data_IF_825010473061
#
_entry.id   IF_825010473061
#
_cell.length_a   1.000
_cell.length_b   1.000
_cell.length_c   1.000
_cell.angle_alpha   90.00
_cell.angle_beta   90.00
_cell.angle_gamma   90.00
#
_symmetry.space_group_name_H-M   'P 1'
#
loop_
_entity.id
_entity.type
_entity.pdbx_description
1 polymer ?
#
# COMPACT_ATOMS: atom_id res chain seq x y z
N UNK A 1 -1.47 34.65 39.54
CA UNK A 1 -0.81 34.85 38.39
C UNK A 1 -1.14 34.16 37.27
N UNK A 2 -2.22 34.59 36.28
CA UNK A 2 -2.63 33.73 34.91
C UNK A 2 -1.61 33.68 34.20
N UNK A 3 -0.87 33.12 33.41
CA UNK A 3 0.06 33.42 31.77
C UNK A 3 -1.27 33.02 30.81
N UNK A 4 -2.35 34.18 30.19
CA UNK A 4 -2.74 34.07 29.00
C UNK A 4 -1.61 33.75 27.87
N UNK A 5 -1.70 32.83 27.38
CA UNK A 5 -0.59 32.90 25.98
C UNK A 5 -1.79 32.56 25.23
N UNK A 6 -1.16 33.74 24.48
CA UNK A 6 -1.78 34.41 22.79
C UNK A 6 -1.74 33.60 21.83
N UNK A 7 -2.75 32.98 21.11
CA UNK A 7 -2.73 31.99 20.53
C UNK A 7 -2.45 32.72 19.17
N UNK A 8 -1.56 32.74 18.14
CA UNK A 8 -1.52 33.10 16.63
C UNK A 8 -1.74 31.91 15.30
N UNK A 9 -2.60 32.85 14.86
CA UNK A 9 -3.45 31.62 13.63
C UNK A 9 -2.73 30.56 13.33
N UNK A 10 -1.88 29.78 12.80
CA UNK A 10 -0.96 29.27 11.93
C UNK A 10 -1.40 27.34 11.95
N UNK A 11 -2.03 27.27 13.05
CA UNK A 11 -2.19 25.41 12.95
C UNK A 11 -3.59 25.01 12.38
N UNK A 12 -2.72 23.34 12.08
CA UNK A 12 -3.85 22.18 11.86
C UNK A 12 -4.06 21.47 12.91
N UNK A 13 -5.26 21.21 13.33
CA UNK A 13 -5.46 20.41 14.38
C UNK A 13 -6.21 18.80 14.00
N UNK A 14 -5.37 18.26 14.53
CA UNK A 14 -5.87 16.55 14.65
C UNK A 14 -6.11 16.37 16.11
N UNK A 15 -7.16 15.38 16.12
CA UNK A 15 -7.65 15.49 17.44
C UNK A 15 -8.19 13.71 17.80
N UNK A 16 -7.97 13.27 19.27
CA UNK A 16 -9.14 12.51 19.96
C UNK A 16 -8.63 12.39 21.08
N UNK A 17 -10.01 12.65 22.10
CA UNK A 17 -9.97 12.94 23.39
C UNK A 17 -10.24 14.19 23.76
N UNK A 18 -10.61 14.96 24.96
CA UNK A 18 -11.59 15.93 25.33
C UNK A 18 -10.16 17.16 25.94
N UNK A 19 -9.01 16.85 25.57
CA UNK A 19 -7.77 17.48 25.55
C UNK A 19 -6.64 17.29 24.86
N UNK A 20 -6.69 16.72 23.82
CA UNK A 20 -5.62 16.01 22.84
C UNK A 20 -5.61 16.37 21.66
N UNK A 21 -5.45 17.54 20.92
CA UNK A 21 -5.30 18.25 19.60
C UNK A 21 -3.97 18.44 19.73
N UNK A 22 -3.18 17.91 18.29
CA UNK A 22 -2.27 18.15 17.79
C UNK A 22 -2.12 19.32 16.71
N UNK A 23 -1.15 20.12 17.04
CA UNK A 23 -1.16 21.66 16.58
C UNK A 23 0.00 21.25 15.71
N UNK A 24 -0.25 21.13 14.04
CA UNK A 24 0.23 21.19 13.27
C UNK A 24 0.88 22.36 12.22
N UNK A 25 2.13 23.37 12.08
CA UNK A 25 1.68 24.68 11.30
C UNK A 25 1.88 24.49 10.01
N UNK A 26 1.56 25.11 9.47
CA UNK A 26 1.11 24.78 7.73
C UNK A 26 2.52 24.83 6.94
N UNK A 27 3.18 25.67 7.60
CA UNK A 27 4.74 25.34 6.90
C UNK A 27 5.33 24.03 6.86
N UNK A 28 5.24 23.69 8.40
CA UNK A 28 5.77 22.22 8.22
C UNK A 28 5.15 20.95 7.65
N UNK A 29 3.64 21.49 7.65
CA UNK A 29 2.81 20.08 7.00
C UNK A 29 3.32 20.11 5.45
N UNK A 30 2.90 21.68 4.93
CA UNK A 30 3.28 21.79 3.42
C UNK A 30 4.80 20.49 2.58
N UNK A 31 6.16 21.43 4.07
CA UNK A 31 6.89 20.90 3.89
C UNK A 31 7.14 19.20 4.05
N UNK A 32 6.58 18.52 4.93
CA UNK A 32 6.19 17.20 5.07
C UNK A 32 5.40 16.42 3.95
N UNK A 33 4.20 16.80 3.70
CA UNK A 33 3.38 16.69 2.47
C UNK A 33 3.87 16.48 1.11
N UNK A 34 5.10 17.32 0.60
CA UNK A 34 5.84 17.80 -0.44
C UNK A 34 7.14 17.22 -0.60
N UNK A 35 7.43 16.14 0.82
CA UNK A 35 8.89 15.80 0.45
C UNK A 35 8.83 14.74 -0.69
N UNK A 36 9.79 14.66 -1.32
CA UNK A 36 10.43 13.40 -1.93
C UNK A 36 10.64 12.45 -1.17
N UNK A 37 11.10 12.64 0.33
CA UNK A 37 11.93 11.82 0.53
C UNK A 37 11.25 11.49 2.16
N UNK A 38 11.55 10.37 2.51
CA UNK A 38 10.50 10.02 3.93
C UNK A 38 12.10 10.32 4.85
N UNK A 39 11.06 11.12 5.57
CA UNK A 39 11.91 11.67 7.02
C UNK A 39 11.55 10.76 8.18
N UNK A 40 12.76 10.06 8.75
CA UNK A 40 12.54 8.90 9.89
C UNK A 40 13.53 9.72 10.77
N UNK A 41 13.77 11.07 10.64
CA UNK A 41 14.59 11.55 11.93
C UNK A 41 13.33 12.26 13.10
N UNK A 42 13.25 12.04 14.31
CA UNK A 42 12.81 12.61 15.57
C UNK A 42 12.73 13.73 15.59
N UNK A 43 12.10 14.49 14.40
CA UNK A 43 11.69 15.88 14.70
C UNK A 43 10.12 16.02 14.52
N UNK A 44 9.63 17.02 15.30
CA UNK A 44 8.21 16.71 16.15
C UNK A 44 7.14 16.55 14.84
N UNK A 45 7.81 17.16 13.53
CA UNK A 45 6.42 17.07 12.67
C UNK A 45 6.06 15.38 11.80
N UNK A 46 7.40 14.65 11.89
CA UNK A 46 7.58 13.29 11.02
C UNK A 46 6.69 12.25 12.51
N UNK A 47 7.23 12.49 13.73
CA UNK A 47 6.53 11.76 14.46
C UNK A 47 4.69 11.96 15.04
N UNK A 48 4.44 13.40 14.98
CA UNK A 48 3.31 13.76 14.90
C UNK A 48 1.75 12.56 14.02
N UNK A 49 2.75 13.08 12.55
CA UNK A 49 2.23 12.99 11.57
C UNK A 49 2.41 11.14 11.34
N UNK A 50 3.09 10.16 12.09
CA UNK A 50 3.63 8.57 11.95
C UNK A 50 2.29 8.37 13.10
N UNK A 51 2.38 9.00 14.36
CA UNK A 51 1.42 8.88 15.59
C UNK A 51 0.06 8.89 14.81
N UNK A 52 -0.35 9.69 13.94
CA UNK A 52 -1.46 10.49 13.27
C UNK A 52 -2.05 8.83 12.53
N UNK A 53 -1.36 8.64 11.63
CA UNK A 53 -1.80 7.69 10.18
C UNK A 53 -1.39 6.08 11.24
N UNK A 54 -1.02 5.82 11.97
CA UNK A 54 -0.77 4.70 12.67
C UNK A 54 -1.85 4.76 13.88
N UNK A 55 -2.23 5.56 14.17
CA UNK A 55 -3.79 6.09 15.20
C UNK A 55 -5.27 6.27 14.60
N UNK A 56 -5.01 6.31 12.72
CA UNK A 56 -5.55 6.74 11.96
C UNK A 56 -8.09 6.82 12.69
N UNK A 57 -7.52 4.94 12.93
CA UNK A 57 -8.67 4.55 12.86
C UNK A 57 -9.51 5.28 14.65
N UNK A 58 -8.58 6.17 15.33
CA UNK A 58 -8.99 6.49 16.60
C UNK A 58 -9.29 8.39 16.74
N UNK A 59 -8.74 8.27 15.14
CA UNK A 59 -9.47 10.18 15.08
C UNK A 59 -10.93 10.52 14.58
N UNK A 60 -11.26 11.09 14.94
CA UNK A 60 -12.86 11.09 15.02
C UNK A 60 -12.62 12.61 14.13
N UNK A 61 -11.86 13.89 14.57
CA UNK A 61 -11.88 14.72 13.71
C UNK A 61 -10.60 15.19 13.22
N UNK A 62 -10.21 15.63 12.11
CA UNK A 62 -8.97 16.76 11.36
C UNK A 62 -9.57 17.80 11.32
N UNK A 63 -8.64 18.73 11.35
CA UNK A 63 -9.05 20.75 11.29
C UNK A 63 -8.11 21.01 10.41
N UNK A 64 -8.16 21.52 9.40
CA UNK A 64 -7.09 22.27 8.25
C UNK A 64 -6.99 23.46 8.80
N UNK A 65 -6.73 23.81 9.53
CA UNK A 65 -6.72 25.80 9.09
C UNK A 65 -5.61 26.06 8.79
N UNK A 66 -6.45 27.42 7.41
CA UNK A 66 -5.86 27.73 6.08
C UNK A 66 -5.98 29.48 6.68
N UNK A 67 -6.36 29.60 7.72
CA UNK A 67 -6.53 31.00 8.26
C UNK A 67 -5.47 31.67 8.69
N UNK A 68 -4.22 31.66 8.37
CA UNK A 68 -2.74 32.09 8.87
C UNK A 68 -2.49 33.25 7.99
N UNK A 69 -1.46 33.76 7.51
CA UNK A 69 -0.82 35.00 7.19
C UNK A 69 -0.87 34.75 5.61
N UNK A 70 -1.61 35.93 5.13
CA UNK A 70 -1.66 36.24 3.92
C UNK A 70 -0.80 35.93 2.71
N UNK A 71 0.67 35.95 3.25
CA UNK A 71 1.83 35.89 2.57
C UNK A 71 2.32 34.84 2.10
N UNK A 72 2.07 33.74 3.73
CA UNK A 72 2.40 32.50 3.09
C UNK A 72 1.88 31.97 2.37
N UNK A 73 0.23 32.01 1.84
CA UNK A 73 -0.75 31.30 1.12
C UNK A 73 -0.41 32.00 -0.67
N UNK A 74 0.31 33.49 -0.10
CA UNK A 74 0.45 33.94 -1.18
C UNK A 74 2.03 33.26 -1.65
N UNK A 75 2.91 33.07 -1.51
CA UNK A 75 4.54 32.33 -1.18
C UNK A 75 4.57 31.19 -1.29
N UNK A 76 3.80 30.33 -0.73
CA UNK A 76 3.65 28.92 -1.41
C UNK A 76 3.05 28.41 -2.84
N UNK A 77 3.60 28.32 -3.43
CA UNK A 77 2.78 27.86 -4.92
C UNK A 77 1.83 27.36 -5.13
N UNK A 78 0.61 27.51 -4.65
CA UNK A 78 -0.73 27.81 -4.92
C UNK A 78 -1.25 26.41 -5.14
N UNK A 79 -0.79 26.04 -6.44
CA UNK A 79 -1.39 24.82 -7.32
C UNK A 79 -0.61 23.23 -6.24
N UNK A 80 0.78 23.36 -6.59
CA UNK A 80 1.61 22.56 -6.01
C UNK A 80 1.24 21.99 -4.30
N UNK A 81 1.15 22.80 -3.45
CA UNK A 81 0.18 22.39 -1.95
C UNK A 81 -1.00 21.77 -2.25
N UNK A 82 -1.86 22.72 -3.02
CA UNK A 82 -3.23 22.16 -2.83
C UNK A 82 -3.57 21.04 -3.71
N UNK A 83 -2.29 20.57 -4.63
CA UNK A 83 -2.69 19.13 -5.34
C UNK A 83 -2.38 18.16 -4.23
N UNK A 84 -1.37 18.31 -3.53
CA UNK A 84 -0.74 17.58 -2.09
C UNK A 84 -1.57 17.37 -1.37
N UNK A 85 -2.28 18.27 -0.99
CA UNK A 85 -3.51 18.50 0.22
C UNK A 85 -4.62 17.58 -0.23
N UNK A 86 -4.63 17.66 -1.29
CA UNK A 86 -6.09 17.06 -2.12
C UNK A 86 -5.77 15.11 -2.30
N UNK A 87 -3.94 15.49 -2.40
CA UNK A 87 -4.01 13.54 -2.10
C UNK A 87 -4.03 12.97 -0.57
N UNK A 88 -3.47 14.06 -0.35
CA UNK A 88 -3.33 13.56 1.47
C UNK A 88 -4.67 13.53 1.93
N UNK A 89 -5.91 14.45 1.96
CA UNK A 89 -6.92 14.42 2.38
C UNK A 89 -7.63 12.97 1.54
N UNK A 90 -7.58 13.00 0.05
CA UNK A 90 -7.58 11.33 -0.55
C UNK A 90 -6.84 10.48 0.37
N UNK A 91 -5.85 10.35 1.51
CA UNK A 91 -5.87 9.23 2.45
C UNK A 91 -6.60 9.12 3.57
N UNK A 92 -7.61 9.58 3.52
CA UNK A 92 -8.00 9.37 5.05
C UNK A 92 -9.44 8.69 4.85
N UNK A 93 -9.54 7.85 5.77
CA UNK A 93 -10.91 6.71 6.35
C UNK A 93 -11.81 7.77 5.76
N UNK A 94 -13.05 6.88 5.23
CA UNK A 94 -14.24 7.33 5.45
C UNK A 94 -14.97 8.17 6.50
N UNK A 95 -14.91 7.34 7.76
CA UNK A 95 -15.31 8.02 8.44
C UNK A 95 -15.05 9.27 9.43
N UNK A 96 -13.79 9.79 9.10
CA UNK A 96 -12.84 11.08 9.61
C UNK A 96 -13.69 12.15 9.18
N UNK A 97 -13.91 12.78 10.26
CA UNK A 97 -14.39 14.14 9.60
C UNK A 97 -13.45 15.60 9.24
N UNK A 98 -13.47 15.32 7.95
CA UNK A 98 -11.83 16.55 7.67
C UNK A 98 -13.06 17.83 7.64
N UNK A 99 -12.44 19.23 8.15
CA UNK A 99 -12.85 20.17 8.12
C UNK A 99 -11.33 21.37 7.79
N UNK A 100 -11.49 21.81 6.41
CA UNK A 100 -11.11 22.63 5.97
C UNK A 100 -11.20 24.29 6.45
N UNK A 101 -10.57 24.87 6.86
CA UNK A 101 -10.94 26.64 7.23
C UNK A 101 -10.02 27.78 6.35
N UNK A 102 -10.76 28.21 5.48
CA UNK A 102 -9.38 29.62 5.02
C UNK A 102 -10.28 30.71 4.23
N UNK A 103 -10.07 31.63 4.11
CA UNK A 103 -10.46 32.43 3.29
C UNK A 103 -10.02 32.27 1.88
N UNK A 104 -11.33 32.67 0.85
CA UNK A 104 -10.96 32.68 -0.45
C UNK A 104 -10.64 31.12 -1.06
N UNK A 105 -11.81 30.09 -0.43
CA UNK A 105 -11.52 29.05 -0.72
C UNK A 105 -11.79 28.61 -2.46
N UNK A 106 -12.64 29.38 -2.84
CA UNK A 106 -12.80 29.16 -4.54
C UNK A 106 -11.59 28.42 -5.21
N UNK A 107 -10.33 28.63 -5.04
CA UNK A 107 -9.13 28.21 -5.44
C UNK A 107 -9.00 26.49 -4.87
N UNK A 108 -9.16 26.53 -3.91
CA UNK A 108 -9.05 25.00 -3.02
C UNK A 108 -10.23 23.96 -4.07
N UNK A 109 -11.52 24.95 -3.74
CA UNK A 109 -13.09 24.50 -4.77
C UNK A 109 -12.61 23.36 -5.82
N UNK A 110 -12.09 24.17 -6.35
CA UNK A 110 -11.26 23.44 -7.78
C UNK A 110 -10.50 21.97 -7.61
N UNK A 111 -9.53 21.99 -6.76
CA UNK A 111 -9.12 20.87 -6.96
C UNK A 111 -9.53 19.83 -5.87
N UNK A 112 -10.34 20.12 -4.19
CA UNK A 112 -11.04 19.83 -3.43
C UNK A 112 -12.41 18.96 -3.89
N UNK A 113 -13.00 19.98 -5.56
CA UNK A 113 -14.24 19.75 -5.70
C UNK A 113 -14.25 18.56 -6.44
N UNK A 114 -12.93 17.90 -7.10
CA UNK A 114 -12.74 16.41 -7.87
C UNK A 114 -13.00 15.19 -7.14
N UNK A 115 -13.19 15.46 -5.51
CA UNK A 115 -13.05 14.60 -4.94
C UNK A 115 -14.07 14.75 -3.41
N UNK A 116 -14.80 15.67 -4.29
CA UNK A 116 -16.57 15.52 -2.98
C UNK A 116 -16.99 14.68 -2.31
N UNK A 117 -16.26 12.99 -2.90
CA UNK A 117 -17.49 12.04 -2.49
C UNK A 117 -16.99 11.65 -1.14
N UNK A 118 -15.37 12.08 -0.59
CA UNK A 118 -14.77 11.84 0.13
C UNK A 118 -14.87 12.79 1.71
N UNK A 119 -15.17 13.83 1.38
CA UNK A 119 -15.56 14.82 2.46
C UNK A 119 -16.31 15.21 2.94
N UNK A 120 -16.56 15.19 4.92
CA UNK A 120 -17.75 14.76 5.52
C UNK A 120 -18.20 16.61 5.56
N UNK A 121 -17.48 17.78 5.48
CA UNK A 121 -18.24 19.06 5.47
C UNK A 121 -16.67 19.81 4.95
N UNK A 122 -16.75 20.74 4.24
CA UNK A 122 -16.23 21.84 4.20
C UNK A 122 -16.49 23.29 4.91
N UNK A 123 -16.44 24.14 5.41
CA UNK A 123 -16.41 24.91 6.07
C UNK A 123 -15.60 26.56 6.14
N UNK A 124 -16.03 27.08 5.30
CA UNK A 124 -15.72 28.28 4.39
C UNK A 124 -15.79 29.89 5.73
N UNK A 125 -15.31 30.29 6.03
CA UNK A 125 -15.46 31.67 6.80
C UNK A 125 -15.67 32.67 5.80
N UNK A 126 -17.07 32.66 5.18
CA UNK A 126 -17.71 33.97 4.71
C UNK A 126 -19.19 33.70 4.54
N UNK A 127 -19.76 32.53 5.78
CA UNK A 127 -21.40 32.54 5.99
C UNK A 127 -21.98 32.51 4.91
N UNK A 128 -21.37 31.34 3.69
CA UNK A 128 -22.47 30.98 3.36
C UNK A 128 -21.12 29.55 2.11
N UNK A 129 -20.65 28.30 2.87
CA UNK A 129 -21.45 27.21 2.07
C UNK A 129 -21.27 25.81 3.03
N UNK A 130 -22.68 25.08 3.36
CA UNK A 130 -22.53 24.00 4.41
C UNK A 130 -22.72 23.21 3.32
N UNK A 131 -22.00 22.30 2.20
CA UNK A 131 -22.06 21.33 1.65
C UNK A 131 -22.08 20.31 1.93
N UNK A 132 -23.02 19.19 2.39
CA UNK A 132 -23.16 18.13 2.91
C UNK A 132 -23.52 17.04 1.23
N UNK A 133 -22.17 16.44 1.47
CA UNK A 133 -22.10 15.80 0.56
C UNK A 133 -22.09 14.09 0.93
N UNK A 134 -23.25 13.24 0.28
CA UNK A 134 -23.35 11.60 0.97
C UNK A 134 -22.74 11.86 -0.70
N UNK A 135 -21.52 10.75 -0.99
CA UNK A 135 -21.85 9.84 -2.10
C UNK A 135 -22.52 8.93 -2.19
N UNK A 136 -23.84 8.29 -1.84
CA UNK A 136 -24.47 7.24 -2.01
C UNK A 136 -24.03 6.54 -3.78
N UNK A 137 -23.47 5.99 -4.10
CA UNK A 137 -23.30 5.04 -5.52
C UNK A 137 -22.68 3.43 -5.27
N UNK A 138 -23.70 2.96 -5.17
CA UNK A 138 -23.63 1.72 -5.01
C UNK A 138 -23.09 1.38 -6.58
N UNK A 139 -21.33 1.49 -6.48
CA UNK A 139 -20.78 0.87 -7.67
C UNK A 139 -20.95 -0.88 -7.36
N UNK A 140 -20.79 -1.36 -9.09
CA UNK A 140 -20.98 -2.68 -8.65
C UNK A 140 -19.32 -2.95 -8.36
N UNK A 141 -18.95 -4.33 -7.60
CA UNK A 141 -18.16 -4.59 -6.96
C UNK A 141 -17.00 -5.11 -8.35
N UNK A 142 -15.88 -4.53 -8.47
CA UNK A 142 -14.79 -5.05 -9.21
C UNK A 142 -14.09 -5.99 -8.88
N UNK A 143 -14.02 -7.27 -9.77
CA UNK A 143 -13.53 -8.18 -9.60
C UNK A 143 -12.12 -8.21 -9.64
N UNK A 144 -11.37 -8.66 -8.47
CA UNK A 144 -10.01 -8.45 -8.17
C UNK A 144 -8.85 -9.46 -8.00
N UNK A 145 -8.28 -9.72 -8.91
CA UNK A 145 -7.29 -11.24 -9.41
C UNK A 145 -5.91 -9.88 -8.09
N UNK A 146 -5.25 -11.02 -7.24
CA UNK A 146 -4.18 -10.80 -6.29
C UNK A 146 -3.57 -11.85 -6.97
N UNK A 147 -2.24 -11.18 -7.27
CA UNK A 147 -0.72 -12.11 -7.06
C UNK A 147 0.44 -11.66 -6.75
N UNK A 148 0.84 -11.82 -4.97
CA UNK A 148 1.37 -11.51 -4.49
C UNK A 148 0.83 -11.62 -3.24
N UNK A 149 1.93 -10.98 -2.07
CA UNK A 149 1.73 -11.08 -0.53
C UNK A 149 0.82 -10.21 0.40
N UNK A 150 1.08 -9.90 1.55
CA UNK A 150 0.87 -9.16 2.10
C UNK A 150 0.53 -7.17 1.83
N UNK A 151 1.29 -6.90 0.81
CA UNK A 151 1.73 -5.80 0.27
C UNK A 151 -0.07 -5.48 -0.85
N UNK A 152 0.04 -6.35 -0.98
CA UNK A 152 -1.17 -5.73 -2.17
C UNK A 152 -2.37 -6.62 -1.47
N UNK A 153 -2.69 -7.77 -0.64
CA UNK A 153 -3.48 -8.22 0.23
C UNK A 153 -4.23 -7.34 0.76
N UNK A 154 -3.29 -6.55 2.16
CA UNK A 154 -3.91 -5.51 2.79
C UNK A 154 -4.47 -4.47 2.00
N UNK A 155 -3.85 -3.85 0.84
CA UNK A 155 -4.66 -3.08 0.33
C UNK A 155 -6.21 -3.20 0.41
N UNK A 156 -6.66 -4.29 -0.19
CA UNK A 156 -8.23 -4.58 0.07
C UNK A 156 -8.65 -4.61 1.38
N UNK A 157 -8.10 -5.23 2.33
CA UNK A 157 -8.90 -5.83 3.62
C UNK A 157 -8.68 -4.13 4.35
N UNK A 158 -7.40 -3.72 4.19
CA UNK A 158 -7.59 -1.99 4.72
C UNK A 158 -8.71 -1.51 4.45
N UNK A 159 -8.78 -1.03 3.07
CA UNK A 159 -9.66 -0.47 2.58
C UNK A 159 -11.27 -0.89 2.78
N UNK A 160 -11.26 -1.84 2.94
CA UNK A 160 -13.21 -2.73 3.30
C UNK A 160 -13.06 -2.51 5.00
N UNK A 161 -11.87 -2.73 5.57
CA UNK A 161 -12.15 -2.10 6.93
C UNK A 161 -12.42 -0.70 7.86
N UNK A 162 -11.94 0.48 6.94
CA UNK A 162 -12.31 1.58 6.98
C UNK A 162 -13.28 2.21 5.54
N UNK A 163 -13.72 1.67 5.12
CA UNK A 163 -14.65 2.13 3.92
C UNK A 163 -15.99 1.52 4.09
N UNK A 164 -17.72 2.30 3.98
CA UNK A 164 -18.79 1.72 4.23
C UNK A 164 -18.77 0.85 3.64
N UNK A 165 -18.90 1.04 2.32
CA UNK A 165 -18.81 0.03 1.04
C UNK A 165 -17.14 -0.51 0.65
N UNK A 166 -17.38 -1.87 0.31
CA UNK A 166 -16.44 -2.70 -0.41
C UNK A 166 -17.06 -2.61 -2.19
N UNK A 167 -15.78 -1.77 -2.57
CA UNK A 167 -15.42 -1.79 -4.35
C UNK A 167 -15.03 -2.69 -4.76
N UNK A 168 -14.38 -3.67 -4.29
CA UNK A 168 -13.79 -4.56 -4.91
C UNK A 168 -14.20 -6.33 -3.65
N UNK A 169 -14.31 -7.24 -5.04
CA UNK A 169 -14.62 -8.80 -4.55
C UNK A 169 -13.04 -9.33 -5.28
N UNK A 170 -12.39 -9.98 -4.18
CA UNK A 170 -11.26 -10.53 -4.37
C UNK A 170 -11.87 -12.14 -4.50
N UNK A 171 -11.61 -12.34 -6.26
CA UNK A 171 -12.12 -13.34 -6.73
C UNK A 171 -11.04 -14.61 -7.13
N UNK A 172 -10.05 -13.83 -6.81
CA UNK A 172 -8.54 -15.27 -6.77
C UNK A 172 -8.01 -14.75 -6.02
N UNK A 173 -6.55 -15.14 -5.15
CA UNK A 173 -5.48 -15.04 -4.72
C UNK A 173 -4.71 -16.07 -4.61
N UNK A 174 -3.46 -15.68 -5.16
CA UNK A 174 -2.05 -16.38 -5.09
C UNK A 174 -1.14 -15.78 -4.32
N UNK A 175 0.04 -16.16 -3.43
CA UNK A 175 0.75 -16.04 -2.69
C UNK A 175 1.63 -16.94 -2.14
N UNK A 176 2.80 -16.54 -1.45
CA UNK A 176 4.16 -17.07 -1.38
C UNK A 176 4.55 -17.97 -2.33
N UNK A 177 4.76 -17.81 -3.63
CA UNK A 177 4.68 -18.21 -4.39
C UNK A 177 5.88 -17.17 -5.42
N UNK A 178 7.35 -17.16 -5.84
CA UNK A 178 8.38 -15.97 -6.84
C UNK A 178 7.83 -16.32 -8.08
N UNK A 179 7.37 -15.48 -8.60
CA UNK A 179 6.77 -15.53 -9.89
C UNK A 179 7.81 -15.78 -11.05
N UNK A 180 9.47 -16.31 -10.21
CA UNK A 180 10.38 -17.03 -10.91
C UNK A 180 10.48 -18.49 -11.51
N UNK A 181 9.18 -19.11 -10.51
CA UNK A 181 8.69 -20.34 -10.75
C UNK A 181 7.73 -20.29 -11.22
N UNK A 182 7.11 -19.73 -11.60
CA UNK A 182 5.21 -19.54 -11.93
C UNK A 182 5.06 -20.80 -13.36
N UNK A 183 5.83 -20.48 -13.95
CA UNK A 183 5.95 -21.40 -15.23
C UNK A 183 6.80 -22.69 -15.22
N UNK A 184 7.84 -23.19 -14.06
CA UNK A 184 8.32 -24.05 -14.12
C UNK A 184 7.65 -25.15 -14.34
N UNK A 185 8.36 -26.54 -14.61
CA UNK A 185 7.56 -27.95 -14.51
C UNK A 185 6.75 -27.82 -13.38
N UNK A 186 5.71 -28.80 -13.45
CA UNK A 186 5.08 -29.08 -12.02
C UNK A 186 5.70 -30.41 -11.37
N UNK A 187 6.36 -30.16 -9.88
CA UNK A 187 6.87 -31.19 -8.92
C UNK A 187 5.65 -32.50 -8.69
N UNK A 188 5.81 -33.79 -8.60
CA UNK A 188 5.39 -34.90 -8.96
C UNK A 188 5.30 -34.98 -7.04
N UNK A 189 4.15 -34.91 -6.27
CA UNK A 189 4.06 -35.13 -5.01
C UNK A 189 3.65 -35.80 -4.52
N UNK A 190 3.10 -36.30 -3.64
CA UNK A 190 1.91 -37.25 -2.77
C UNK A 190 1.21 -36.22 -1.69
N UNK A 191 -0.28 -35.53 -1.99
CA UNK A 191 -0.80 -34.63 -1.32
C UNK A 191 -1.02 -34.59 -0.14
N UNK A 192 -1.10 -36.42 0.13
CA UNK A 192 -1.05 -36.13 1.92
C UNK A 192 0.07 -35.76 2.68
N UNK A 193 1.42 -35.34 2.08
CA UNK A 193 2.56 -34.98 2.88
C UNK A 193 2.84 -33.40 2.75
N UNK A 194 1.56 -33.02 2.00
CA UNK A 194 1.39 -31.17 2.05
C UNK A 194 0.38 -30.80 3.27
N UNK A 195 0.25 -31.45 4.53
CA UNK A 195 -0.77 -31.05 5.10
C UNK A 195 -0.19 -30.05 6.05
N UNK A 196 -0.90 -29.02 6.01
CA UNK A 196 -1.02 -28.00 6.83
C UNK A 196 -1.93 -27.73 7.99
N UNK A 197 -2.06 -26.74 9.16
CA UNK A 197 -2.97 -26.17 9.66
C UNK A 197 -4.21 -25.49 9.36
N UNK A 198 -3.56 -24.47 8.40
CA UNK A 198 -4.38 -23.65 7.70
C UNK A 198 -4.77 -24.00 6.07
N UNK A 199 -5.69 -24.52 5.93
CA UNK A 199 -6.19 -25.29 4.32
C UNK A 199 -6.18 -23.83 3.20
N UNK A 200 -5.66 -22.85 3.42
CA UNK A 200 -5.17 -21.69 2.72
C UNK A 200 -4.12 -21.89 2.50
N UNK A 201 -2.99 -21.67 3.28
CA UNK A 201 -1.49 -21.80 3.13
C UNK A 201 -1.57 -23.10 2.49
N UNK A 202 -1.96 -24.34 2.65
CA UNK A 202 -1.79 -25.86 2.32
C UNK A 202 -2.28 -25.50 1.09
N UNK A 203 -3.13 -24.89 0.46
CA UNK A 203 -3.48 -24.61 -1.29
C UNK A 203 -2.27 -23.92 -1.57
N UNK A 204 -2.27 -23.03 -1.38
CA UNK A 204 -0.80 -21.95 -1.91
C UNK A 204 0.94 -22.48 -1.86
N UNK A 205 0.58 -23.91 -1.18
CA UNK A 205 1.49 -24.84 -1.27
C UNK A 205 1.34 -25.72 -2.48
N UNK A 206 0.38 -26.21 -2.33
CA UNK A 206 0.10 -27.46 -3.82
C UNK A 206 -0.12 -26.37 -5.18
N UNK A 207 -0.47 -25.06 -5.11
CA UNK A 207 -0.49 -24.41 -5.85
C UNK A 207 0.77 -24.40 -6.90
N UNK A 208 2.08 -23.86 -5.96
CA UNK A 208 2.90 -23.58 -6.46
C UNK A 208 3.77 -25.16 -6.87
N UNK A 209 3.19 -26.38 -5.98
CA UNK A 209 4.62 -27.41 -6.44
C UNK A 209 3.57 -27.81 -7.72
N UNK A 210 2.39 -27.64 -7.84
CA UNK A 210 1.62 -28.24 -9.36
C UNK A 210 1.46 -26.62 -10.43
N UNK A 211 2.08 -25.66 -10.25
CA UNK A 211 2.30 -24.81 -11.55
C UNK A 211 0.68 -24.26 -11.83
N UNK A 212 -0.20 -24.27 -11.16
CA UNK A 212 -1.87 -23.86 -11.69
C UNK A 212 -1.82 -22.78 -11.68
N UNK A 213 -1.25 -21.94 -10.84
CA UNK A 213 -1.99 -20.41 -11.15
C UNK A 213 -2.13 -19.67 -11.68
N UNK A 214 -1.32 -19.73 -13.31
CA UNK A 214 -1.69 -19.07 -14.09
C UNK A 214 -2.88 -19.33 -14.85
N UNK A 215 -2.97 -20.59 -14.98
CA UNK A 215 -4.51 -21.11 -15.39
C UNK A 215 -5.60 -20.63 -14.53
N UNK A 216 -5.30 -20.70 -13.14
CA UNK A 216 -6.48 -20.53 -12.11
C UNK A 216 -6.79 -18.81 -12.34
N UNK A 217 -5.98 -17.96 -12.36
CA UNK A 217 -5.82 -16.72 -12.73
C UNK A 217 -6.74 -16.52 -14.18
N UNK A 218 -6.66 -17.13 -14.94
CA UNK A 218 -7.30 -17.09 -16.28
C UNK A 218 -9.02 -17.46 -16.08
N UNK A 219 -8.81 -18.21 -15.41
CA UNK A 219 -10.18 -19.05 -15.28
C UNK A 219 -11.35 -18.04 -14.44
N UNK A 220 -10.24 -17.16 -13.85
CA UNK A 220 -10.73 -16.35 -12.45
C UNK A 220 -11.55 -14.79 -13.02
N UNK A 221 -10.82 -14.42 -14.28
CA UNK A 221 -10.64 -13.27 -15.28
C UNK A 221 -12.08 -13.26 -16.09
N UNK A 222 -12.48 -11.96 -16.05
CA UNK A 222 -13.31 -11.39 -16.53
C UNK A 222 -12.76 -9.98 -17.41
N UNK A 223 -13.21 -9.19 -18.50
CA UNK A 223 -12.58 -7.99 -19.28
C UNK A 223 -12.68 -7.18 -17.91
N UNK A 224 -13.58 -7.36 -17.40
CA UNK A 224 -13.96 -6.03 -16.52
C UNK A 224 -13.21 -5.99 -14.95
N UNK A 225 -12.33 -7.52 -14.66
CA UNK A 225 -11.85 -7.55 -13.94
C UNK A 225 -10.54 -6.56 -13.53
N UNK A 226 -9.82 -6.65 -12.61
CA UNK A 226 -8.32 -5.81 -12.44
C UNK A 226 -7.39 -7.59 -11.80
N UNK A 227 -6.21 -6.88 -12.12
CA UNK A 227 -4.85 -7.79 -11.64
C UNK A 227 -4.18 -6.60 -10.85
N UNK A 228 -3.76 -6.96 -9.57
CA UNK A 228 -3.24 -7.01 -8.67
C UNK A 228 -1.88 -7.37 -8.53
N UNK A 229 -0.38 -6.96 -8.30
CA UNK A 229 0.60 -7.82 -8.40
C UNK A 229 1.70 -6.85 -7.55
N UNK A 230 2.17 -7.91 -6.40
CA UNK A 230 3.74 -7.28 -5.91
C UNK A 230 4.92 -8.46 -5.77
N UNK A 231 6.19 -8.29 -5.48
CA UNK A 231 6.86 -9.12 -5.74
C UNK A 231 7.64 -9.23 -4.09
N UNK A 232 6.66 -9.25 -3.09
CA UNK A 232 6.91 -9.36 -1.37
C UNK A 232 7.55 -10.94 -1.78
N UNK A 233 6.90 -11.77 -2.45
CA UNK A 233 7.43 -13.37 -2.52
C UNK A 233 8.84 -13.63 -2.82
N UNK A 234 9.20 -12.54 -3.69
CA UNK A 234 10.97 -12.50 -3.81
C UNK A 234 11.72 -13.09 -3.49
N UNK A 235 11.54 -12.71 -1.79
CA UNK A 235 12.22 -12.83 -0.84
C UNK A 235 12.59 -14.17 -0.62
N UNK A 236 11.98 -15.04 -1.16
CA UNK A 236 11.97 -16.76 -0.37
C UNK A 236 13.18 -16.78 -1.93
N UNK A 237 13.69 -18.04 -1.45
CA UNK A 237 14.53 -18.73 -2.44
C UNK A 237 13.72 -19.73 -3.27
N UNK A 238 14.78 -20.27 -4.12
CA UNK A 238 13.89 -21.12 -5.18
C UNK A 238 14.67 -22.64 -5.25
N UNK A 239 13.76 -24.15 -4.69
CA UNK A 239 14.43 -25.22 -4.28
C UNK A 239 14.30 -25.64 -5.98
N UNK A 240 15.75 -26.12 -6.11
CA UNK A 240 14.91 -27.26 -7.27
C UNK A 240 15.32 -28.98 -6.83
N UNK A 241 14.46 -29.64 -7.41
CA UNK A 241 14.10 -31.09 -7.07
C UNK A 241 13.75 -31.47 -8.08
N UNK A 242 14.16 -32.57 -8.52
CA UNK A 242 13.54 -33.47 -9.48
C UNK A 242 13.31 -33.18 -10.92
N UNK A 243 13.90 -31.61 -11.19
CA UNK A 243 13.75 -31.69 -13.03
C UNK A 243 12.70 -30.15 -12.78
N UNK A 244 11.83 -30.01 -11.15
CA UNK A 244 10.97 -28.98 -11.16
C UNK A 244 12.00 -28.13 -10.30
N UNK A 245 10.81 -26.48 -9.94
CA UNK A 245 11.51 -25.53 -9.61
C UNK A 245 10.23 -24.92 -8.73
N UNK A 246 10.32 -24.67 -7.73
CA UNK A 246 9.21 -23.71 -6.57
C UNK A 246 9.47 -23.16 -5.59
N UNK A 247 9.04 -22.52 -4.66
CA UNK A 247 9.27 -21.36 -4.28
C UNK A 247 9.71 -21.97 -2.22
N UNK A 248 10.86 -21.75 -1.63
CA UNK A 248 10.93 -21.98 -0.63
C UNK A 248 10.49 -21.43 0.59
N UNK A 249 8.95 -21.18 0.30
CA UNK A 249 8.28 -20.78 1.28
C UNK A 249 7.98 -21.08 2.38
N UNK A 250 8.18 -20.45 3.67
CA UNK A 250 8.38 -20.83 5.31
C UNK A 250 6.94 -21.79 5.34
N UNK A 251 5.68 -21.40 3.91
CA UNK A 251 4.63 -22.92 4.65
C UNK A 251 5.03 -24.12 4.09
N UNK A 252 5.52 -24.26 3.03
CA UNK A 252 6.26 -25.38 2.48
C UNK A 252 7.83 -26.26 3.34
N UNK A 253 8.49 -25.32 3.89
CA UNK A 253 8.93 -25.66 4.90
C UNK A 253 8.48 -26.79 6.01
N UNK A 254 7.50 -26.20 6.37
CA UNK A 254 6.44 -26.88 7.86
C UNK A 254 5.89 -28.17 7.12
N UNK A 255 6.24 -28.39 6.01
CA UNK A 255 5.22 -29.58 5.65
C UNK A 255 6.10 -31.32 5.86
N UNK A 256 5.53 -32.06 5.80
CA UNK A 256 6.29 -33.48 5.74
C UNK A 256 6.72 -33.68 4.42
N UNK A 257 6.14 -33.23 3.94
CA UNK A 257 6.33 -33.47 2.31
C UNK A 257 7.91 -32.64 1.78
N UNK A 258 8.67 -31.43 2.55
CA UNK A 258 10.07 -30.72 2.53
C UNK A 258 11.03 -31.50 3.40
N UNK A 259 10.92 -32.07 4.56
CA UNK A 259 11.72 -33.05 5.56
C UNK A 259 12.30 -33.99 4.62
N UNK A 260 11.59 -34.20 3.71
CA UNK A 260 12.06 -35.85 2.80
C UNK A 260 11.95 -35.62 1.44
N UNK A 261 12.32 -34.02 0.72
CA UNK A 261 12.89 -33.73 -0.23
C UNK A 261 14.38 -34.06 -0.41
N UNK A 262 14.65 -34.77 -1.21
CA UNK A 262 15.75 -34.59 -2.44
C UNK A 262 16.45 -33.51 -3.35
N UNK A 263 16.66 -32.43 -2.14
CA UNK A 263 16.98 -30.99 -2.68
C UNK A 263 18.15 -31.19 -3.74
N UNK A 264 17.73 -31.15 -5.01
CA UNK A 264 18.97 -30.69 -6.21
C UNK A 264 19.64 -29.46 -5.75
N UNK A 265 19.07 -28.59 -5.75
CA UNK A 265 20.08 -27.60 -5.18
C UNK A 265 18.79 -26.49 -5.00
N UNK A 266 19.79 -25.41 -4.21
CA UNK A 266 18.69 -24.09 -4.13
C UNK A 266 19.45 -22.58 -4.41
N UNK A 267 18.61 -21.90 -5.53
CA UNK A 267 19.18 -20.73 -6.06
C UNK A 267 18.50 -19.38 -4.78
N UNK A 268 19.58 -18.79 -4.95
CA UNK A 268 19.04 -17.24 -3.54
C UNK A 268 18.56 -16.64 -4.27
N UNK A 269 17.76 -15.88 -3.23
CA UNK A 269 16.76 -14.87 -3.69
C UNK A 269 17.11 -13.94 -4.32
N UNK A 270 18.17 -13.17 -4.29
CA UNK A 270 18.82 -12.18 -4.93
C UNK A 270 20.10 -12.78 -6.28
N UNK A 271 19.98 -13.61 -6.13
CA UNK A 271 20.76 -14.35 -7.69
C UNK A 271 20.47 -13.87 -8.73
N UNK A 272 21.55 -13.54 -9.72
CA UNK A 272 21.26 -12.99 -11.25
C UNK A 272 20.21 -13.91 -11.94
N UNK A 273 20.48 -15.54 -11.89
CA UNK A 273 19.39 -16.26 -12.41
C UNK A 273 18.14 -16.01 -11.84
N UNK A 274 18.11 -16.08 -10.80
CA UNK A 274 16.27 -15.39 -10.64
C UNK A 274 16.17 -14.42 -10.81
N UNK A 275 17.17 -13.12 -10.64
CA UNK A 275 16.13 -11.95 -11.54
C UNK A 275 15.97 -12.21 -12.91
N UNK A 276 16.67 -12.90 -13.88
CA UNK A 276 16.20 -13.42 -15.49
C UNK A 276 15.16 -13.88 -15.31
N UNK A 277 14.84 -14.61 -14.32
CA UNK A 277 13.61 -15.54 -14.59
C UNK A 277 12.29 -14.88 -13.95
N UNK A 278 12.81 -14.02 -13.03
CA UNK A 278 11.97 -13.16 -12.72
C UNK A 278 10.82 -11.87 -13.52
N UNK A 279 12.23 -11.54 -14.59
CA UNK A 279 11.68 -10.43 -15.74
C UNK A 279 11.25 -11.57 -16.54
N UNK A 280 11.61 -12.49 -16.98
CA UNK A 280 11.26 -13.48 -18.10
C UNK A 280 10.04 -14.16 -17.61
N UNK A 281 9.54 -14.35 -16.60
CA UNK A 281 8.30 -14.91 -16.31
C UNK A 281 6.97 -13.99 -15.83
N UNK A 282 7.68 -12.15 -15.64
CA UNK A 282 7.03 -11.53 -15.41
C UNK A 282 6.32 -11.09 -16.70
N UNK A 283 7.15 -11.19 -18.07
CA UNK A 283 6.96 -10.36 -18.94
C UNK A 283 5.58 -11.49 -19.89
N UNK A 284 6.20 -12.95 -19.43
CA UNK A 284 4.97 -13.67 -19.98
C UNK A 284 4.08 -13.97 -19.48
N UNK A 285 3.47 -13.47 -18.22
CA UNK A 285 2.29 -13.27 -17.29
C UNK A 285 1.58 -12.08 -17.70
N UNK A 286 2.35 -10.97 -18.09
CA UNK A 286 2.07 -9.67 -18.18
C UNK A 286 1.28 -9.79 -20.20
N UNK A 287 2.10 -10.82 -21.34
CA UNK A 287 1.48 -11.22 -22.31
C UNK A 287 0.08 -11.90 -22.38
N UNK A 288 0.04 -12.80 -21.10
CA UNK A 288 -1.32 -13.92 -21.30
C UNK A 288 -2.20 -12.60 -20.82
N UNK A 289 -1.77 -11.76 -19.87
CA UNK A 289 -3.01 -10.82 -18.96
C UNK A 289 -3.42 -9.97 -20.25
N UNK A 290 -2.35 -9.22 -21.10
CA UNK A 290 -3.01 -8.48 -21.91
C UNK A 290 -3.77 -8.65 -23.37
N UNK A 291 -4.14 -9.85 -23.14
CA UNK A 291 -4.96 -11.19 -23.92
C UNK A 291 -6.66 -10.96 -23.37
N UNK A 292 -6.62 -10.60 -22.13
CA UNK A 292 -7.77 -10.99 -21.51
C UNK A 292 -8.40 -9.75 -20.82
N UNK A 293 -7.44 -9.17 -20.06
CA UNK A 293 -8.05 -7.48 -19.90
C UNK A 293 -7.11 -6.68 -20.35
N UNK A 294 -7.54 -5.33 -20.29
CA UNK A 294 -6.60 -4.10 -20.56
C UNK A 294 -5.77 -3.73 -20.09
N UNK A 295 -4.82 -2.87 -20.68
CA UNK A 295 -3.23 -3.28 -19.79
C UNK A 295 -3.88 -1.90 -18.32
N UNK A 296 -4.51 -0.99 -18.23
CA UNK A 296 -4.70 0.11 -17.76
C UNK A 296 -5.55 -0.31 -16.46
N UNK A 297 -6.04 -1.54 -16.52
CA UNK A 297 -6.22 -2.49 -14.98
C UNK A 297 -5.77 -3.74 -14.72
N UNK A 298 -4.35 -3.73 -15.22
CA UNK A 298 -3.30 -4.64 -14.27
C UNK A 298 -2.70 -3.33 -13.71
N UNK A 299 -2.22 -3.51 -12.36
CA UNK A 299 -1.54 -2.97 -11.54
C UNK A 299 -0.42 -3.36 -10.64
N UNK A 300 0.46 -2.69 -11.02
CA UNK A 300 1.82 -3.11 -10.25
C UNK A 300 1.99 -1.98 -9.30
N UNK A 301 2.11 -3.50 -7.88
CA UNK A 301 2.09 -2.73 -6.85
C UNK A 301 3.75 -2.31 -6.38
N UNK A 302 4.44 -1.41 -6.71
CA UNK A 302 5.90 -0.95 -6.52
C UNK A 302 6.06 -0.74 -4.85
N UNK A 303 6.46 -1.72 -4.24
CA UNK A 303 6.67 -2.35 -2.91
C UNK A 303 8.20 -2.72 -2.57
N UNK A 304 8.58 -1.30 -1.79
CA UNK A 304 10.15 -1.98 -1.34
C UNK A 304 10.26 -2.01 0.59
N UNK A 305 10.80 -3.16 0.82
CA UNK A 305 10.68 -3.42 2.73
C UNK A 305 10.78 -1.64 3.11
N UNK A 306 10.70 -0.79 3.95
CA UNK A 306 11.21 -0.61 4.65
C UNK A 306 12.06 -0.53 5.86
N UNK A 307 12.94 0.55 6.13
CA UNK A 307 13.78 0.82 6.68
C UNK A 307 13.38 0.85 8.07
N UNK A 308 12.48 1.60 8.65
CA UNK A 308 12.24 1.85 9.91
C UNK A 308 10.80 1.56 10.09
N UNK A 309 9.98 1.70 11.63
CA UNK A 309 8.69 1.45 11.78
C UNK A 309 8.38 2.14 13.10
N UNK A 310 7.29 2.67 13.61
CA UNK A 310 6.92 3.60 14.19
C UNK A 310 6.82 2.54 15.40
N UNK A 311 7.22 3.18 16.88
CA UNK A 311 7.33 2.42 18.05
C UNK A 311 5.79 2.75 18.94
N UNK A 312 5.00 3.51 18.24
CA UNK A 312 3.76 4.30 18.80
C UNK A 312 4.21 5.13 19.59
N UNK A 313 5.60 5.39 20.05
CA UNK A 313 5.60 6.29 21.28
C UNK A 313 6.09 7.35 20.96
N UNK A 314 7.33 7.74 20.54
CA UNK A 314 7.83 8.64 20.10
C UNK A 314 8.99 8.68 19.00
N UNK A 315 9.38 7.56 18.56
CA UNK A 315 10.82 7.66 17.62
C UNK A 315 10.53 6.48 16.88
N UNK A 316 11.21 6.93 15.20
CA UNK A 316 11.21 6.11 14.50
C UNK A 316 12.54 4.71 14.78
N UNK A 317 12.27 3.56 14.51
CA UNK A 317 13.04 2.53 15.03
C UNK A 317 13.95 2.17 13.51
N UNK A 318 14.57 1.51 13.12
CA UNK A 318 15.38 1.06 12.32
C UNK A 318 15.09 -0.87 12.77
N UNK A 319 14.79 -0.92 11.36
CA UNK A 319 14.58 -2.86 10.92
C UNK A 319 16.52 -3.04 11.30
N UNK A 320 16.82 -4.30 11.61
CA UNK A 320 17.73 -5.14 11.29
C UNK A 320 18.06 -5.87 10.35
N UNK A 321 19.02 -5.03 9.35
CA UNK A 321 19.08 -5.83 7.99
C UNK A 321 19.54 -6.98 7.88
N UNK A 322 20.25 -7.13 9.11
CA UNK A 322 20.74 -8.58 8.83
C UNK A 322 19.79 -9.87 9.53
N UNK A 323 18.60 -9.54 9.54
CA UNK A 323 17.68 -10.29 10.11
C UNK A 323 16.29 -10.17 9.05
N UNK A 324 16.59 -9.17 7.97
CA UNK A 324 15.67 -9.29 6.84
C UNK A 324 16.36 -9.29 5.44
N UNK A 325 17.36 -8.70 5.58
CA UNK A 325 17.70 -8.95 4.19
C UNK A 325 17.21 -7.58 3.36
N UNK A 326 16.98 -6.31 3.66
CA UNK A 326 16.50 -5.13 3.41
C UNK A 326 16.77 -4.88 2.31
N UNK A 327 18.21 -4.57 2.51
CA UNK A 327 18.81 -3.66 1.07
C UNK A 327 19.09 -4.71 0.17
N UNK A 328 19.49 -6.09 0.18
CA UNK A 328 19.48 -6.91 -0.81
C UNK A 328 18.31 -7.06 -1.60
N UNK A 329 17.33 -6.98 -1.06
CA UNK A 329 16.09 -7.29 -1.24
C UNK A 329 15.48 -5.85 -2.04
N UNK A 330 15.63 -4.83 -1.57
CA UNK A 330 15.24 -3.56 -2.39
C UNK A 330 16.04 -3.46 -3.61
N UNK A 331 17.66 -3.91 -3.39
CA UNK A 331 18.21 -3.66 -4.91
C UNK A 331 17.69 -4.69 -6.04
N UNK A 332 17.33 -5.94 -5.40
CA UNK A 332 16.68 -7.00 -6.26
C UNK A 332 14.91 -6.34 -7.00
N UNK A 333 14.38 -6.09 -6.27
CA UNK A 333 13.26 -5.77 -6.62
C UNK A 333 12.87 -4.11 -7.32
N UNK A 334 14.19 -3.38 -6.78
CA UNK A 334 14.07 -2.05 -7.54
C UNK A 334 14.65 -2.27 -9.00
N UNK A 335 15.26 -3.08 -9.40
CA UNK A 335 15.69 -3.82 -10.91
C UNK A 335 14.67 -4.04 -11.31
N UNK A 336 13.92 -5.69 -10.95
CA UNK A 336 12.81 -6.09 -10.97
C UNK A 336 11.94 -4.98 -11.66
N UNK A 337 11.50 -3.69 -10.89
CA UNK A 337 10.38 -2.82 -10.80
C UNK A 337 11.29 -1.70 -12.27
N UNK A 338 12.46 -1.64 -12.18
CA UNK A 338 13.12 -0.66 -13.64
C UNK A 338 13.11 -1.80 -14.51
N UNK A 339 13.03 -2.89 -14.71
CA UNK A 339 12.89 -3.61 -15.55
C UNK A 339 11.00 -3.50 -16.69
N UNK A 340 10.23 -3.88 -15.41
CA UNK A 340 9.10 -3.37 -16.35
C UNK A 340 8.85 -2.27 -16.53
N UNK A 341 9.18 -1.32 -16.09
CA UNK A 341 8.64 0.35 -16.60
C UNK A 341 9.38 0.08 -17.75
N UNK A 342 10.58 0.31 -17.95
CA UNK A 342 11.15 0.15 -19.73
C UNK A 342 10.31 -0.80 -20.35
N UNK A 343 10.17 -1.85 -20.18
CA UNK A 343 9.73 -2.83 -21.26
C UNK A 343 8.07 -2.94 -21.26
N UNK A 344 7.20 -2.62 -19.71
CA UNK A 344 5.76 -2.61 -19.81
C UNK A 344 5.16 -0.87 -19.51
N UNK A 345 5.18 -0.34 -20.60
CA UNK A 345 5.03 1.08 -20.15
C UNK A 345 3.37 1.08 -20.09
N UNK A 346 2.28 0.20 -20.65
CA UNK A 346 1.38 0.23 -20.40
C UNK A 346 0.42 -0.33 -19.14
N UNK A 347 1.08 -0.47 -18.40
CA UNK A 347 0.81 -1.10 -16.88
C UNK A 347 0.61 0.08 -16.24
N UNK A 348 -0.25 -0.13 -14.91
CA UNK A 348 -0.22 1.35 -13.99
C UNK A 348 0.60 0.76 -13.08
N UNK A 349 1.09 1.53 -12.55
CA UNK A 349 1.73 1.35 -11.41
C UNK A 349 1.52 1.98 -10.31
N UNK A 350 1.21 1.44 -9.03
CA UNK A 350 0.77 2.38 -7.80
C UNK A 350 2.15 2.19 -6.98
N UNK A 351 2.10 3.51 -6.22
CA UNK A 351 3.32 3.50 -4.95
C UNK A 351 2.92 4.21 -4.35
N UNK A 352 3.75 4.67 -3.32
CA UNK A 352 3.12 5.42 -1.63
C UNK A 352 3.98 6.75 -1.66
N UNK A 353 3.32 7.82 -1.13
CA UNK A 353 4.06 8.95 -0.53
C UNK A 353 5.52 8.83 0.43
N UNK A 354 6.48 8.73 0.12
CA UNK A 354 7.45 8.45 1.10
C UNK A 354 7.05 8.76 2.70
N UNK A 355 6.46 9.38 3.05
CA UNK A 355 6.16 9.37 4.61
C UNK A 355 5.10 8.69 4.77
N UNK A 356 4.71 7.69 3.93
CA UNK A 356 3.62 6.34 4.51
C UNK A 356 4.49 5.43 4.61
N UNK A 357 5.88 5.43 4.49
CA UNK A 357 7.05 4.24 4.05
C UNK A 357 7.46 3.73 5.09
N UNK A 358 6.63 3.48 6.04
CA UNK A 358 6.89 3.04 7.49
C UNK A 358 5.79 1.84 8.19
N UNK A 359 6.93 1.09 8.78
CA UNK A 359 6.70 -0.46 9.51
C UNK A 359 5.30 0.22 10.63
N UNK A 360 4.11 -0.89 10.88
CA UNK A 360 3.36 -0.55 11.81
C UNK A 360 3.31 -1.61 13.08
N UNK A 361 3.89 -1.24 14.19
CA UNK A 361 3.60 -2.44 15.30
C UNK A 361 2.79 -3.04 15.81
N UNK A 362 2.03 -1.95 15.13
CA UNK A 362 -0.04 -2.69 15.75
C UNK A 362 -0.07 -3.77 14.78
N UNK A 363 0.58 -3.85 13.52
CA UNK A 363 -0.34 -4.65 12.36
C UNK A 363 -0.28 -6.29 12.80
N UNK A 364 -1.67 -6.38 12.20
CA UNK A 364 -2.31 -7.43 12.50
C UNK A 364 -1.34 -8.82 12.33
N UNK A 365 -0.18 -8.84 11.43
CA UNK A 365 0.02 -10.16 11.19
C UNK A 365 1.86 -9.87 12.04
N UNK A 366 2.40 -9.27 12.88
CA UNK A 366 3.35 -8.45 13.64
C UNK A 366 3.93 -7.88 12.73
N UNK A 367 5.44 -6.87 13.65
CA UNK A 367 6.08 -6.13 12.95
C UNK A 367 7.41 -6.55 12.37
N UNK A 368 7.11 -6.34 10.88
CA UNK A 368 7.90 -6.64 9.84
C UNK A 368 8.33 -5.92 8.68
N UNK A 369 9.37 -5.48 8.04
CA UNK A 369 9.61 -4.47 7.41
C UNK A 369 8.65 -4.37 5.98
N UNK A 370 7.87 -5.46 6.11
CA UNK A 370 6.59 -5.44 4.68
C UNK A 370 5.17 -4.80 5.07
N UNK A 371 4.92 -4.79 6.44
CA UNK A 371 4.06 -4.64 7.11
C UNK A 371 4.00 -3.33 7.50
N UNK A 372 3.31 -2.27 6.64
CA UNK A 372 3.17 -0.29 6.51
C UNK A 372 1.87 -0.44 7.64
N UNK A 373 1.66 1.29 8.25
CA UNK A 373 1.01 1.75 8.44
C UNK A 373 -0.32 1.66 7.05
N UNK A 374 -1.65 1.57 8.21
CA UNK A 374 -3.04 1.64 7.03
C UNK A 374 -2.99 2.66 5.93
N UNK A 375 -2.72 4.14 6.39
CA UNK A 375 -2.76 5.03 5.40
C UNK A 375 -1.81 4.68 4.04
N UNK A 376 -0.68 3.78 3.60
CA UNK A 376 -0.06 3.48 3.09
C UNK A 376 -1.17 2.33 1.82
N UNK A 377 -1.67 1.38 2.73
CA UNK A 377 -2.69 0.27 1.92
C UNK A 377 -3.85 1.40 1.36
N UNK A 378 -4.43 2.20 2.14
CA UNK A 378 -5.28 3.27 1.74
C UNK A 378 -4.87 4.03 0.56
N UNK A 379 -3.55 4.87 0.59
CA UNK A 379 -3.47 5.86 -0.81
C UNK A 379 -3.04 4.33 -1.44
N UNK A 380 -2.67 3.12 -1.92
CA UNK A 380 -2.42 2.31 -2.89
C UNK A 380 -3.70 2.24 -3.23
N UNK A 381 -5.32 1.32 -3.06
CA UNK A 381 -6.19 1.19 -3.17
C UNK A 381 -6.75 2.80 -3.50
N UNK A 382 -6.54 3.80 -3.16
CA UNK A 382 -7.40 4.98 -4.45
C UNK A 382 -6.57 5.16 -5.43
N UNK A 383 -5.27 5.02 -5.74
CA UNK A 383 -4.81 4.93 -6.86
C UNK A 383 -5.60 4.00 -7.82
N UNK A 384 -5.66 2.51 -7.18
CA UNK A 384 -6.57 1.61 -8.09
C UNK A 384 -8.12 2.30 -8.42
N UNK A 385 -8.92 2.74 -7.37
CA UNK A 385 -9.62 3.43 -7.91
C UNK A 385 -9.50 4.52 -8.60
N UNK A 386 -9.30 5.64 -8.54
CA UNK A 386 -8.81 6.94 -9.31
C UNK A 386 -8.69 6.16 -10.84
N UNK A 387 -8.04 5.07 -10.59
CA UNK A 387 -7.71 4.63 -12.50
C UNK A 387 -8.65 3.84 -12.73
N UNK A 388 -9.88 3.60 -12.27
CA UNK A 388 -11.44 2.76 -12.75
C UNK A 388 -12.64 3.64 -12.95
N UNK A 389 -12.12 5.36 -12.90
CA UNK A 389 -13.43 6.05 -12.86
C UNK A 389 -12.86 7.05 -13.62
#
# INVERSE_FOLDING_TARGET
MSYTYQITTDDMLIGKRIDDVIYISLESFYSYITSDKATYDDVGINIEMARFFSFINEVDKLIIDLTGDENIISNILVDNFFTSLSVFISILPEFLKVEVKGQNLDVADSYISKRKSEISDIIEFNNKIVKKIRSNSLSKQVETIIYGSCDSRDIFRIYQDTNRVTRFNIVYYATNISIATILATPFLYDKNFVKLESKFLESCVRDDLSKVIVNNIIKSMTPDSIFVIDLMDERFDIIRCSGSEFTKSWNLQKTELFKNLNIDSVLHFDSEEKYENTCKNITKLLNVLSGLISSNRIFFNETLMCTHYFNNDSAFIPFSNECYSIDAFNIFISRVIEYVKVNHSSINFISTPPYLNFGDCTHLWGLHPYHYNKTFYLSRARQIFSSLV
#
